data_IF_208440030558
#
_entry.id   IF_208440030558
#
_cell.length_a   1.000
_cell.length_b   1.000
_cell.length_c   1.000
_cell.angle_alpha   90.00
_cell.angle_beta   90.00
_cell.angle_gamma   90.00
#
_symmetry.space_group_name_H-M   'P 1'
#
loop_
_entity.id
_entity.type
_entity.pdbx_description
1 polymer ?
#
# COMPACT_ATOMS: atom_id res chain seq x y z
N UNK A 1 -5.51 6.94 -21.68
CA UNK A 1 -4.80 8.37 -20.87
C UNK A 1 -6.08 8.53 -20.07
N UNK A 2 -5.46 7.84 -18.73
CA UNK A 2 -6.51 8.41 -17.92
C UNK A 2 -6.06 10.10 -17.34
N UNK A 3 -7.29 10.79 -17.02
CA UNK A 3 -6.84 12.59 -17.17
C UNK A 3 -7.23 12.29 -15.71
N UNK A 4 -7.20 13.19 -14.77
CA UNK A 4 -7.53 13.84 -13.63
C UNK A 4 -7.53 15.14 -13.54
N UNK A 5 -8.49 15.85 -13.13
CA UNK A 5 -8.24 17.60 -13.27
C UNK A 5 -8.54 17.69 -11.32
N UNK A 6 -7.12 18.70 -10.96
CA UNK A 6 -7.09 18.99 -9.98
C UNK A 6 -6.66 20.61 -10.29
N UNK A 7 -7.59 21.17 -8.71
CA UNK A 7 -7.09 22.27 -8.65
C UNK A 7 -5.69 22.78 -7.85
N UNK A 8 -4.96 23.98 -8.14
CA UNK A 8 -3.74 24.14 -7.55
C UNK A 8 -3.65 23.47 -6.34
N UNK A 9 -4.45 23.41 -5.18
CA UNK A 9 -4.58 23.10 -4.13
C UNK A 9 -4.03 21.35 -3.95
N UNK A 10 -5.42 20.89 -4.58
CA UNK A 10 -5.01 19.45 -5.18
C UNK A 10 -3.81 18.71 -5.99
N UNK A 11 -3.29 19.25 -6.32
CA UNK A 11 -1.89 19.08 -7.30
C UNK A 11 -1.00 19.91 -5.99
N UNK A 12 -0.87 20.55 -5.22
CA UNK A 12 0.45 20.68 -4.08
C UNK A 12 0.15 19.32 -2.90
N UNK A 13 -1.46 19.24 -2.68
CA UNK A 13 -1.62 18.47 -1.51
C UNK A 13 -0.91 17.11 -1.94
N UNK A 14 -1.92 16.47 -3.15
CA UNK A 14 -1.66 15.31 -3.65
C UNK A 14 -0.47 14.78 -5.17
N UNK A 15 0.19 15.34 -4.73
CA UNK A 15 1.36 15.65 -6.38
C UNK A 15 2.35 14.53 -6.17
N UNK A 16 2.88 14.17 -5.16
CA UNK A 16 3.97 13.32 -5.03
C UNK A 16 3.06 11.81 -4.97
N UNK A 17 1.27 11.69 -4.47
CA UNK A 17 1.13 10.29 -4.81
C UNK A 17 0.33 10.13 -6.02
N UNK A 18 0.47 10.90 -6.76
CA UNK A 18 0.59 11.15 -8.19
C UNK A 18 1.27 10.61 -9.21
N UNK A 19 2.38 11.05 -8.88
CA UNK A 19 3.92 10.82 -9.08
C UNK A 19 4.30 9.21 -8.95
N UNK A 20 3.58 8.56 -8.18
CA UNK A 20 3.86 7.12 -8.06
C UNK A 20 2.99 6.37 -8.08
N UNK A 21 1.38 6.75 -8.56
CA UNK A 21 0.19 6.28 -8.85
C UNK A 21 0.62 5.68 -10.58
N UNK A 22 0.28 4.55 -10.64
CA UNK A 22 0.13 3.75 -11.98
C UNK A 22 -1.46 3.26 -12.25
N UNK A 23 -1.81 3.48 -13.54
CA UNK A 23 -3.29 2.96 -13.86
C UNK A 23 -2.98 1.66 -14.37
N UNK A 24 -3.39 0.38 -14.68
CA UNK A 24 -3.15 -1.29 -15.53
C UNK A 24 -4.73 -1.09 -15.54
N UNK A 25 -5.45 -1.85 -16.91
CA UNK A 25 -6.28 -2.28 -16.65
C UNK A 25 -7.52 -2.83 -16.01
N UNK A 26 -7.08 -3.61 -14.88
CA UNK A 26 -7.64 -4.19 -14.11
C UNK A 26 -7.46 -3.86 -12.80
N UNK A 27 -6.41 -2.73 -12.10
CA UNK A 27 -6.48 -1.74 -10.90
C UNK A 27 -5.76 -0.43 -10.76
N UNK A 28 -6.00 -0.08 -9.85
CA UNK A 28 -4.76 1.29 -9.76
C UNK A 28 -3.51 0.66 -8.77
N UNK A 29 -2.11 1.34 -9.15
CA UNK A 29 -0.74 0.90 -7.94
C UNK A 29 -0.53 1.97 -7.70
N UNK A 30 -0.12 2.11 -6.25
CA UNK A 30 0.45 3.06 -5.73
C UNK A 30 1.96 2.25 -5.52
N UNK A 31 2.88 3.03 -6.16
CA UNK A 31 4.37 2.34 -5.58
C UNK A 31 4.59 3.23 -4.61
N UNK A 32 4.88 2.49 -3.46
CA UNK A 32 5.77 2.55 -2.22
C UNK A 32 6.74 3.04 -2.41
N UNK A 33 7.59 1.82 -2.63
CA UNK A 33 8.90 1.87 -3.48
C UNK A 33 8.83 2.25 -5.21
N UNK A 34 9.41 3.00 -5.70
CA UNK A 34 9.45 3.16 -7.19
C UNK A 34 10.29 2.31 -7.39
N UNK A 35 10.14 1.75 -8.74
CA UNK A 35 10.47 0.62 -9.75
C UNK A 35 11.22 -0.58 -9.10
N UNK A 36 10.21 -0.94 -8.02
CA UNK A 36 10.61 -2.14 -7.16
C UNK A 36 10.66 -3.85 -8.04
N UNK A 37 9.66 -3.34 -9.50
CA UNK A 37 9.61 -4.13 -10.70
C UNK A 37 10.91 -5.05 -10.89
N UNK A 38 12.36 -3.46 -10.69
CA UNK A 38 13.53 -4.35 -11.51
C UNK A 38 14.46 -5.42 -10.24
N UNK A 39 13.32 -5.65 -9.47
CA UNK A 39 14.10 -6.51 -8.15
C UNK A 39 13.74 -7.85 -8.18
N UNK A 40 12.35 -7.56 -8.97
CA UNK A 40 11.29 -8.71 -9.37
C UNK A 40 12.10 -10.51 -9.70
N UNK A 41 12.98 -9.98 -10.37
CA UNK A 41 14.01 -11.04 -10.93
C UNK A 41 14.48 -12.12 -10.10
N UNK A 42 14.60 -11.16 -9.03
CA UNK A 42 15.15 -12.00 -7.70
C UNK A 42 14.48 -12.63 -6.67
N UNK A 43 13.06 -11.73 -6.46
CA UNK A 43 12.73 -11.75 -5.30
C UNK A 43 10.82 -11.63 -5.85
N UNK A 44 9.99 -12.69 -4.73
CA UNK A 44 8.85 -13.11 -5.08
C UNK A 44 7.97 -11.68 -4.44
N UNK A 45 7.05 -11.41 -4.90
CA UNK A 45 5.98 -10.47 -4.23
C UNK A 45 4.47 -11.21 -3.46
N UNK A 46 4.60 -10.58 -2.47
CA UNK A 46 2.90 -11.80 -1.85
C UNK A 46 2.16 -10.31 -2.13
N UNK A 47 0.84 -10.80 -1.83
CA UNK A 47 -0.18 -9.37 -2.25
C UNK A 47 -1.40 -9.77 -1.18
N UNK A 48 -1.75 -9.38 0.24
CA UNK A 48 -2.07 -9.66 0.86
C UNK A 48 -3.56 -8.29 1.27
N UNK A 49 -4.42 -8.95 1.07
CA UNK A 49 -5.84 -8.01 1.33
C UNK A 49 -5.54 -7.17 2.68
N UNK A 50 -6.32 -5.97 2.60
CA UNK A 50 -6.13 -5.22 3.92
C UNK A 50 -7.40 -4.56 3.62
N UNK A 51 -8.52 -4.69 4.57
CA UNK A 51 -9.75 -3.90 3.84
C UNK A 51 -10.11 -3.72 2.52
N UNK A 52 -10.27 -2.90 1.63
CA UNK A 52 -10.86 -2.86 0.71
C UNK A 52 -9.26 -2.24 -0.50
N UNK A 53 -8.39 -2.56 -0.12
CA UNK A 53 -6.98 -2.76 -0.95
C UNK A 53 -6.13 -3.87 -0.67
N UNK A 54 -5.43 -4.04 -1.43
CA UNK A 54 -4.27 -5.22 -1.27
C UNK A 54 -2.87 -3.96 -1.25
N UNK A 55 -1.83 -4.55 -0.07
CA UNK A 55 -0.61 -4.73 0.19
C UNK A 55 0.39 -5.11 -0.69
N UNK A 56 1.13 -5.07 -1.44
CA UNK A 56 2.35 -5.25 -1.93
C UNK A 56 3.04 -5.71 -1.14
N UNK A 57 4.02 -6.97 -0.45
CA UNK A 57 5.16 -7.60 0.08
C UNK A 57 6.12 -7.98 -0.84
N UNK A 58 7.08 -7.20 -0.84
CA UNK A 58 8.65 -7.92 -1.41
C UNK A 58 9.37 -8.51 -0.01
N UNK A 59 9.86 -9.91 -0.84
CA UNK A 59 11.20 -10.27 0.21
C UNK A 59 12.38 -10.23 -0.33
N UNK A 60 12.89 -8.95 0.72
CA UNK A 60 14.10 -8.65 0.75
C UNK A 60 15.22 -8.44 1.96
N UNK A 61 16.39 -9.21 1.53
CA UNK A 61 17.38 -9.49 2.52
C UNK A 61 16.60 -10.19 3.96
N UNK A 62 15.95 -11.53 3.71
CA UNK A 62 15.46 -12.34 5.04
C UNK A 62 13.87 -11.75 5.10
N UNK A 63 13.37 -10.77 5.34
CA UNK A 63 12.52 -9.75 5.87
C UNK A 63 11.47 -9.04 4.65
N UNK A 64 9.99 -8.98 4.83
CA UNK A 64 9.02 -8.79 4.05
C UNK A 64 8.82 -7.10 4.07
N UNK A 65 8.88 -6.55 3.18
CA UNK A 65 8.47 -4.94 2.93
C UNK A 65 7.37 -4.34 2.01
N UNK A 66 6.89 -3.30 2.25
CA UNK A 66 5.84 -2.77 1.58
C UNK A 66 6.40 -2.26 0.33
N UNK A 67 5.99 -2.59 -0.96
CA UNK A 67 6.49 -2.17 -2.16
C UNK A 67 5.55 -1.27 -2.69
N UNK A 68 4.10 -1.87 -2.97
CA UNK A 68 3.06 -1.26 -3.13
C UNK A 68 1.70 -1.28 -2.77
N UNK A 69 0.82 -0.72 -3.13
CA UNK A 69 -0.79 -0.59 -2.45
C UNK A 69 -1.61 -1.00 -4.25
N UNK A 70 -2.29 -1.66 -4.23
CA UNK A 70 -2.87 -1.93 -5.28
C UNK A 70 -4.83 -1.76 -5.07
N UNK A 71 -5.58 -1.01 -5.42
CA UNK A 71 -6.91 -0.70 -5.71
C UNK A 71 -7.46 -1.41 -7.20
N UNK A 72 -8.61 -2.10 -6.63
CA UNK A 72 -9.49 -2.47 -7.99
C UNK A 72 -9.90 -0.92 -8.58
N UNK A 73 -10.79 -1.88 -9.89
CA UNK A 73 -11.13 -0.83 -10.87
C UNK A 73 -12.57 -0.41 -10.35
N UNK A 74 -12.80 -0.69 -9.44
CA UNK A 74 -14.26 -0.10 -9.10
C UNK A 74 -13.85 1.44 -8.68
N UNK A 75 -12.77 1.96 -8.01
CA UNK A 75 -12.07 3.08 -7.47
C UNK A 75 -11.74 3.85 -8.89
N UNK A 76 -12.22 5.40 -8.22
CA UNK A 76 -11.62 6.69 -8.85
C UNK A 76 -10.37 6.85 -8.58
N UNK A 77 -9.41 7.50 -9.67
CA UNK A 77 -8.24 8.64 -9.20
C UNK A 77 -8.23 8.89 -7.71
N UNK A 78 -9.28 9.92 -7.98
CA UNK A 78 -9.31 10.88 -6.83
C UNK A 78 -9.97 9.84 -5.42
N UNK A 79 -10.83 8.66 -5.40
CA UNK A 79 -11.08 8.00 -4.23
C UNK A 79 -9.52 7.55 -3.42
N UNK A 80 -8.46 7.43 -4.89
CA UNK A 80 -6.87 6.60 -4.49
C UNK A 80 -6.41 7.44 -3.88
N UNK A 81 -6.54 9.00 -4.23
CA UNK A 81 -5.84 9.82 -3.64
C UNK A 81 -6.08 10.47 -2.05
N UNK A 82 -7.79 10.49 -2.61
CA UNK A 82 -8.32 11.05 -0.86
C UNK A 82 -7.97 9.62 -0.04
N UNK A 83 -7.98 8.12 -0.30
CA UNK A 83 -7.58 7.06 0.75
C UNK A 83 -5.93 7.34 1.13
N UNK A 84 -5.28 7.56 0.08
CA UNK A 84 -3.85 7.61 0.22
C UNK A 84 -2.99 8.96 1.35
N UNK A 85 -4.36 10.05 1.26
CA UNK A 85 -4.09 10.61 2.56
C UNK A 85 -4.53 11.14 3.40
N UNK A 86 -5.19 10.01 3.67
CA UNK A 86 -6.50 9.65 4.99
C UNK A 86 -5.55 8.19 5.60
N UNK A 87 -5.19 7.14 4.87
CA UNK A 87 -4.59 5.81 5.45
C UNK A 87 -2.95 5.62 5.00
N UNK A 88 -2.61 4.91 5.51
CA UNK A 88 -1.30 3.73 5.24
C UNK A 88 -1.09 2.41 5.90
N UNK A 89 -0.59 1.54 5.20
CA UNK A 89 0.29 0.25 5.17
C UNK A 89 1.53 0.68 5.89
N UNK A 90 1.54 0.02 7.08
CA UNK A 90 2.50 -0.46 7.49
C UNK A 90 3.27 -1.53 7.63
N UNK A 91 4.08 -2.22 7.26
CA UNK A 91 4.54 -3.89 7.20
C UNK A 91 5.69 -3.60 8.72
N UNK A 92 5.88 -3.99 9.80
CA UNK A 92 6.66 -3.97 11.06
C UNK A 92 7.88 -5.25 10.82
N UNK A 93 8.89 -5.26 11.03
CA UNK A 93 9.62 -6.31 11.28
C UNK A 93 9.24 -7.33 12.21
N UNK A 94 9.69 -8.23 11.93
CA UNK A 94 9.13 -9.78 13.05
C UNK A 94 9.58 -9.14 14.66
N UNK A 95 8.38 -8.93 15.74
CA UNK A 95 9.17 -8.71 17.22
C UNK A 95 8.04 -9.03 17.90
N UNK A 96 8.31 -9.66 19.31
CA UNK A 96 7.72 -9.85 20.34
C UNK A 96 7.32 -9.16 21.50
N UNK A 97 8.29 -7.67 21.04
CA UNK A 97 8.17 -6.46 21.73
C UNK A 97 6.82 -5.87 21.21
N UNK A 98 6.41 -4.81 22.63
CA UNK A 98 5.04 -3.71 22.39
C UNK A 98 5.75 -2.77 21.35
N UNK A 99 5.08 -2.31 20.00
CA UNK A 99 5.05 -1.54 19.11
C UNK A 99 4.44 -0.05 19.51
N UNK A 100 5.42 0.87 19.23
CA UNK A 100 4.77 2.42 19.39
C UNK A 100 4.31 2.74 17.65
N UNK A 101 2.75 2.99 17.69
CA UNK A 101 2.58 2.85 16.19
C UNK A 101 2.55 4.88 16.61
N UNK A 102 3.33 5.42 15.88
CA UNK A 102 3.02 7.21 15.97
C UNK A 102 2.27 7.32 14.64
N UNK A 103 2.11 9.00 15.10
CA UNK A 103 1.29 9.63 13.94
C UNK A 103 -0.16 9.26 13.20
N UNK A 104 -0.54 8.09 14.30
CA UNK A 104 -1.83 7.26 13.92
C UNK A 104 -3.26 7.89 14.77
N UNK A 105 -4.52 7.80 14.07
CA UNK A 105 -5.22 8.26 14.97
C UNK A 105 -6.22 6.52 15.14
N UNK A 106 -6.04 5.96 15.04
CA UNK A 106 -6.88 4.66 15.05
C UNK A 106 -5.96 3.37 14.03
N UNK A 107 -5.96 2.23 14.69
CA UNK A 107 -5.65 0.85 13.61
C UNK A 107 -6.92 0.21 13.29
N UNK A 108 -7.19 0.29 11.78
CA UNK A 108 -8.36 0.21 11.29
C UNK A 108 -8.26 -1.82 11.03
N UNK A 109 -7.06 -2.29 10.93
CA UNK A 109 -7.11 -3.59 10.66
C UNK A 109 -5.49 -4.05 11.46
N UNK A 110 -5.23 -4.86 11.48
CA UNK A 110 -4.07 -5.42 12.30
C UNK A 110 -4.04 -7.38 12.20
N UNK A 111 -2.89 -7.31 11.12
CA UNK A 111 -2.68 -8.74 11.15
C UNK A 111 -1.15 -9.16 10.94
N UNK A 112 -0.84 -10.22 11.08
CA UNK A 112 0.38 -10.77 10.76
C UNK A 112 0.22 -11.29 9.48
N UNK A 113 1.73 -11.36 8.72
CA UNK A 113 1.92 -12.20 7.42
C UNK A 113 3.24 -12.67 7.87
N UNK A 114 3.18 -14.15 8.10
CA UNK A 114 4.84 -14.71 8.41
C UNK A 114 5.42 -13.85 9.36
N UNK A 115 4.79 -13.85 10.53
CA UNK A 115 5.59 -13.12 11.75
C UNK A 115 5.51 -11.65 11.47
N UNK A 116 5.21 -10.76 10.42
CA UNK A 116 5.60 -9.80 9.84
C UNK A 116 4.53 -8.55 10.54
N UNK A 117 3.81 -7.94 11.72
CA UNK A 117 3.29 -7.57 11.49
C UNK A 117 2.59 -5.90 10.26
N UNK A 118 1.62 -6.08 10.35
CA UNK A 118 1.04 -5.44 9.08
C UNK A 118 -0.15 -4.55 9.26
N UNK A 119 0.04 -3.15 8.98
CA UNK A 119 -0.85 -2.55 9.94
C UNK A 119 -1.92 -1.44 8.66
N UNK A 120 -2.99 -1.84 8.54
CA UNK A 120 -3.77 -0.17 7.96
C UNK A 120 -4.09 0.57 9.23
N UNK A 121 -3.97 1.64 9.20
CA UNK A 121 -3.40 3.16 10.22
C UNK A 121 -4.07 4.13 9.39
N UNK A 122 -5.23 4.55 10.36
CA UNK A 122 -5.93 6.17 10.21
C UNK A 122 -4.72 6.87 10.51
N UNK A 123 -4.31 8.14 9.64
CA UNK A 123 -2.94 8.65 9.66
C UNK A 123 -3.50 9.48 10.87
N UNK A 124 -2.69 10.64 11.54
CA UNK A 124 -2.61 11.30 12.60
C UNK A 124 -1.99 11.55 13.58
N UNK A 125 -1.97 12.29 14.85
CA UNK A 125 -1.03 12.61 15.69
C UNK A 125 -1.04 11.96 16.66
N UNK A 126 -1.84 10.75 17.05
CA UNK A 126 -1.45 10.50 18.47
C UNK A 126 -0.28 9.19 18.09
N UNK A 127 0.24 8.43 19.52
CA UNK A 127 0.66 6.65 19.35
C UNK A 127 -0.04 6.31 19.86
N UNK A 128 -0.28 5.01 19.73
CA UNK A 128 -0.94 3.76 19.38
C UNK A 128 0.07 2.41 19.94
N UNK A 129 -0.54 2.38 21.40
CA UNK A 129 0.36 0.63 22.03
C UNK A 129 -0.22 -0.15 21.37
N UNK A 130 1.12 -1.20 20.42
CA UNK A 130 0.34 -2.50 20.30
C UNK A 130 1.22 -3.51 20.58
N UNK A 131 0.34 -4.92 20.79
CA UNK A 131 1.16 -6.01 21.43
C UNK A 131 1.09 -6.81 20.07
N UNK A 132 2.48 -7.43 19.06
CA UNK A 132 2.51 -7.92 18.45
C UNK A 132 2.29 -9.58 18.49
N UNK A 133 1.89 -10.20 19.89
CA UNK A 133 1.91 -11.02 20.11
C UNK A 133 0.05 -11.45 20.07
N UNK A 134 -0.70 -10.65 19.95
CA UNK A 134 -2.03 -10.79 20.04
C UNK A 134 -2.51 -10.85 18.27
N UNK A 135 -1.49 -10.70 17.51
CA UNK A 135 -1.89 -10.65 16.19
C UNK A 135 -2.43 -11.92 15.44
N UNK A 136 -3.03 -11.87 14.55
CA UNK A 136 -3.67 -13.01 13.92
C UNK A 136 -2.53 -13.01 12.21
N UNK A 137 -1.95 -14.42 12.26
CA UNK A 137 -1.04 -14.96 11.28
C UNK A 137 -2.00 -15.72 10.50
N UNK A 138 -2.19 -14.53 9.18
CA UNK A 138 -3.16 -14.91 7.97
C UNK A 138 -2.28 -15.63 6.93
N UNK A 139 -1.28 -15.97 7.55
CA UNK A 139 -0.33 -16.82 5.97
C UNK A 139 -0.58 -18.11 5.95
N UNK A 140 -1.48 -19.04 7.09
CA UNK A 140 -1.98 -20.46 6.27
C UNK A 140 -3.33 -20.32 5.47
N UNK A 141 -4.19 -19.38 5.86
CA UNK A 141 -5.46 -19.19 5.04
C UNK A 141 -5.59 -18.23 3.92
N UNK A 142 -4.32 -17.40 3.50
CA UNK A 142 -4.07 -16.53 2.31
C UNK A 142 -3.93 -17.48 1.27
N UNK A 143 -4.61 -17.12 -0.22
CA UNK A 143 -4.54 -17.54 -0.96
C UNK A 143 -3.60 -16.11 -2.37
N UNK A 144 -2.99 -16.61 -2.50
CA UNK A 144 -1.72 -15.80 -3.41
C UNK A 144 -2.10 -15.82 -4.06
N UNK A 145 -2.33 -14.09 -4.34
CA UNK A 145 -2.88 -13.59 -5.29
C UNK A 145 -1.68 -13.28 -6.44
N UNK A 146 -1.33 -14.07 -7.05
CA UNK A 146 -0.39 -13.50 -8.32
C UNK A 146 -0.82 -13.08 -9.66
N UNK A 147 -0.14 -11.75 -8.95
CA UNK A 147 -0.17 -10.76 -10.06
C UNK A 147 0.83 -10.46 -10.66
N UNK A 148 1.34 -10.61 -11.68
CA UNK A 148 2.70 -10.29 -12.68
C UNK A 148 1.93 -9.17 -13.08
N UNK A 149 2.44 -8.31 -12.99
CA UNK A 149 2.62 -6.32 -13.57
C UNK A 149 3.00 -6.36 -14.65
N UNK A 150 2.41 -6.62 -16.00
CA UNK A 150 3.48 -6.05 -16.79
C UNK A 150 3.34 -4.61 -17.01
N UNK A 151 4.61 -4.44 -16.83
CA UNK A 151 4.45 -2.39 -16.50
C UNK A 151 4.58 -2.06 -17.97
N UNK A 152 4.46 -2.69 -18.89
CA UNK A 152 4.17 -2.25 -20.41
C UNK A 152 2.72 -1.94 -20.53
N UNK A 153 1.87 -2.60 -19.80
CA UNK A 153 0.58 -1.95 -19.69
C UNK A 153 -0.20 -1.05 -19.11
N UNK A 154 0.98 -0.50 -18.08
CA UNK A 154 1.30 0.61 -17.05
C UNK A 154 0.04 1.74 -17.91
N UNK A 155 -0.75 2.84 -17.79
CA UNK A 155 -0.62 4.30 -17.79
C UNK A 155 -0.41 5.58 -16.80
N UNK A 156 0.20 6.39 -17.42
CA UNK A 156 0.57 7.03 -16.18
C UNK A 156 -0.70 8.44 -16.04
N UNK A 157 -0.85 8.53 -14.90
CA UNK A 157 -2.07 9.35 -14.76
C UNK A 157 -1.84 11.02 -15.08
N UNK A 158 -1.87 11.51 -15.99
CA UNK A 158 -2.04 12.69 -16.28
C UNK A 158 -2.62 13.76 -15.83
N UNK A 159 -2.29 14.90 -15.20
CA UNK A 159 -2.65 15.98 -14.19
C UNK A 159 -3.31 17.12 -15.15
N UNK A 160 -3.89 17.59 -15.69
CA UNK A 160 -4.85 18.78 -16.24
C UNK A 160 -5.12 19.79 -15.71
N UNK A 161 -4.98 20.93 -16.02
CA UNK A 161 -5.51 22.39 -15.37
C UNK A 161 -6.73 22.25 -15.65
N UNK A 162 -7.23 23.13 -15.05
CA UNK A 162 -8.84 23.81 -15.22
C UNK A 162 -8.62 25.16 -16.00
#
# INVERSE_FOLDING_TARGET
MNKIILSDWERKKYGDYVNQLRKYPDCFEYCVLPNYEDYMETAQTECIQLGDCFAVLMKHAGHYILVAILFDVEWEVRDVLEWLDRWEIRCMRPTTETLLIQHANGLVEEIKFKDHPLLLIEKGSKTLLLDPEELVDVADVYEQYKKINNTGLAEDITVESD
#
